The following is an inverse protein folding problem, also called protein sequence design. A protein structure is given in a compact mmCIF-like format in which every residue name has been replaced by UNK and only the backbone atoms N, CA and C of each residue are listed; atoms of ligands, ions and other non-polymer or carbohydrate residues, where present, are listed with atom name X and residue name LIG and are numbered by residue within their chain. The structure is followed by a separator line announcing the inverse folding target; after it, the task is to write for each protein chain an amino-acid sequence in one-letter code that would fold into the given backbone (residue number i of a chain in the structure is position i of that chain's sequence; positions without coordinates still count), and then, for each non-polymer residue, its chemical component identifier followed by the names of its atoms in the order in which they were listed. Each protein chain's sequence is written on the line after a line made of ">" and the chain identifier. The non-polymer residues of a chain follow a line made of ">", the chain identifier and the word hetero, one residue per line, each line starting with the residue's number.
data_IF_282482159154
#
_entry.id   IF_282482159154
#
_cell.length_a   1.000
_cell.length_b   1.000
_cell.length_c   1.000
_cell.angle_alpha   90.00
_cell.angle_beta   90.00
_cell.angle_gamma   90.00
#
_symmetry.space_group_name_H-M   'P 1'
#
loop_
_entity.id
_entity.type
_entity.pdbx_description
1 polymer ?
#
# COMPACT_ATOMS: atom_id res chain seq x y z
N UNK A 1 16.72 3.40 -0.90
CA UNK A 1 18.11 3.02 -2.05
C UNK A 1 17.78 3.43 -3.56
N UNK A 2 16.88 3.44 -4.22
CA UNK A 2 16.21 3.68 -5.38
C UNK A 2 16.11 5.12 -5.84
N UNK A 3 15.21 5.57 -4.75
CA UNK A 3 15.04 7.16 -5.24
C UNK A 3 16.36 8.24 -4.79
N UNK A 4 17.23 7.81 -3.99
CA UNK A 4 18.29 8.56 -3.12
C UNK A 4 17.49 9.85 -2.33
N UNK A 5 16.27 9.76 -2.31
CA UNK A 5 15.69 10.97 -1.38
C UNK A 5 15.04 11.86 -2.64
N UNK A 6 15.50 11.91 -3.69
CA UNK A 6 14.97 12.76 -4.56
C UNK A 6 13.62 12.12 -5.24
N UNK A 7 13.05 12.89 -5.71
CA UNK A 7 10.93 12.67 -6.38
C UNK A 7 9.64 12.13 -5.53
N UNK A 8 8.84 11.64 -5.71
CA UNK A 8 7.74 11.26 -4.91
C UNK A 8 7.97 10.01 -5.07
N UNK A 9 7.63 9.76 -3.11
CA UNK A 9 7.71 8.48 -3.36
C UNK A 9 6.26 8.52 -2.05
N UNK A 10 4.83 7.42 -2.46
CA UNK A 10 3.43 7.10 -1.79
C UNK A 10 3.99 5.41 -1.81
N UNK A 11 4.44 4.98 -0.30
CA UNK A 11 3.89 4.21 0.64
C UNK A 11 2.23 4.03 1.01
N UNK A 12 1.66 3.05 -0.02
CA UNK A 12 0.98 2.53 0.29
C UNK A 12 0.63 1.53 1.35
N UNK A 13 -0.71 1.17 2.10
CA UNK A 13 -1.31 -0.05 2.46
C UNK A 13 -2.61 -0.13 2.21
N UNK A 14 -3.09 -1.13 2.66
CA UNK A 14 -4.59 -1.60 3.07
C UNK A 14 -4.87 -2.19 3.91
N UNK A 15 -5.87 -2.39 4.61
CA UNK A 15 -6.74 -2.99 5.77
C UNK A 15 -8.00 -3.66 5.19
N UNK A 16 -8.14 -4.84 5.30
CA UNK A 16 -9.25 -5.83 4.27
C UNK A 16 -10.45 -5.37 5.90
N UNK A 17 -11.66 -4.85 4.96
CA UNK A 17 -12.59 -4.38 6.04
C UNK A 17 -13.43 -3.50 6.13
N UNK A 18 -14.20 -2.65 6.74
CA UNK A 18 -15.01 -1.59 6.29
C UNK A 18 -15.10 -0.54 7.45
N UNK A 19 -15.02 0.47 7.08
CA UNK A 19 -14.90 1.59 6.83
C UNK A 19 -15.09 2.11 8.44
N UNK A 20 -16.27 1.82 8.96
CA UNK A 20 -16.60 2.02 10.28
C UNK A 20 -16.09 1.18 11.54
N UNK A 21 -16.10 -0.50 11.10
CA UNK A 21 -15.49 -0.97 12.31
C UNK A 21 -13.92 -1.21 12.03
N UNK A 22 -12.77 -0.78 11.21
CA UNK A 22 -11.41 -0.63 10.86
C UNK A 22 -10.74 0.50 10.81
N UNK A 23 -11.59 1.62 11.13
CA UNK A 23 -10.83 2.91 11.32
C UNK A 23 -9.83 3.39 12.50
N UNK A 24 -10.03 2.38 13.34
CA UNK A 24 -8.94 2.83 14.59
C UNK A 24 -7.53 1.58 13.67
N UNK A 25 -8.18 0.99 13.59
CA UNK A 25 -6.64 -0.26 12.46
C UNK A 25 -5.88 0.62 12.00
N UNK A 26 -6.99 1.08 10.71
CA UNK A 26 -6.22 2.09 9.38
C UNK A 26 -5.05 3.05 10.09
N UNK A 27 -5.91 3.80 11.31
CA UNK A 27 -5.25 5.04 11.91
C UNK A 27 -3.65 4.39 12.24
N UNK A 28 -3.79 3.03 13.53
CA UNK A 28 -2.72 2.22 13.91
C UNK A 28 -1.56 1.88 12.96
N UNK A 29 -2.13 1.83 11.68
CA UNK A 29 -1.72 1.38 10.68
C UNK A 29 -0.88 2.15 9.91
N UNK A 30 -1.63 3.44 9.53
CA UNK A 30 -0.55 4.49 9.14
C UNK A 30 0.40 5.19 10.05
N UNK A 31 -0.06 4.71 11.29
CA UNK A 31 1.29 5.06 12.52
C UNK A 31 2.55 4.28 12.19
N UNK A 32 2.10 3.23 12.18
CA UNK A 32 2.88 2.22 11.91
C UNK A 32 3.81 2.17 10.63
N UNK A 33 3.11 2.29 9.59
CA UNK A 33 3.87 2.75 8.69
C UNK A 33 4.71 4.24 8.30
N UNK A 34 4.57 5.14 8.62
CA UNK A 34 5.20 6.49 9.22
C UNK A 34 6.25 6.13 10.22
N UNK A 35 6.07 4.79 11.35
CA UNK A 35 7.63 5.06 11.45
C UNK A 35 8.34 4.19 11.00
N UNK A 36 7.99 2.91 10.29
CA UNK A 36 8.81 2.42 9.68
C UNK A 36 9.58 3.25 8.20
N UNK A 37 8.87 3.93 7.97
CA UNK A 37 8.99 5.17 6.67
C UNK A 37 10.79 6.12 7.55
N UNK A 38 9.97 6.16 8.54
CA UNK A 38 11.32 7.08 8.84
C UNK A 38 12.62 5.92 9.84
N UNK A 39 12.28 4.72 10.16
CA UNK A 39 13.40 3.92 10.18
C UNK A 39 14.00 3.45 9.27
N UNK A 40 13.69 3.24 7.84
CA UNK A 40 14.25 2.76 6.54
C UNK A 40 15.06 4.08 5.65
N UNK A 41 14.36 5.37 6.47
CA UNK A 41 14.88 6.57 5.94
C UNK A 41 14.33 6.98 4.68
N UNK A 42 12.81 5.98 4.24
CA UNK A 42 12.42 7.06 3.18
C UNK A 42 11.71 7.93 3.32
N UNK A 43 12.16 9.45 2.14
CA UNK A 43 11.32 10.35 2.64
C UNK A 43 9.88 10.06 1.56
N UNK A 44 8.62 10.89 2.11
CA UNK A 44 7.88 10.22 0.77
C UNK A 44 5.97 10.35 2.21
N UNK A 45 5.24 10.21 1.37
CA UNK A 45 3.93 9.94 2.05
C UNK A 45 3.37 8.90 2.08
N UNK A 46 2.73 8.14 3.25
CA UNK A 46 1.93 7.52 3.77
C UNK A 46 0.46 7.42 2.95
N UNK A 47 -0.16 6.41 2.60
CA UNK A 47 -1.59 6.45 2.29
C UNK A 47 -2.45 4.70 2.71
N UNK A 48 -3.31 5.05 3.75
CA UNK A 48 -3.72 3.75 4.28
C UNK A 48 -5.24 3.65 3.67
N UNK A 49 -5.53 2.56 2.86
CA UNK A 49 -7.21 2.67 2.56
C UNK A 49 -7.66 0.84 3.21
N UNK A 50 -8.77 1.11 3.36
CA UNK A 50 -9.65 0.24 3.73
C UNK A 50 -10.89 -0.26 3.02
N UNK A 51 -10.91 -1.62 2.22
CA UNK A 51 -11.28 -2.19 1.05
C UNK A 51 -11.89 -3.52 2.19
N UNK A 52 -13.19 -3.97 1.32
CA UNK A 52 -13.55 -5.59 2.31
C UNK A 52 -12.49 -6.41 0.67
N UNK A 53 -11.79 -5.52 0.42
CA UNK A 53 -10.91 -6.66 -0.79
C UNK A 53 -9.80 -5.83 -1.41
N UNK A 54 -8.92 -6.74 -1.47
CA UNK A 54 -7.60 -6.52 -1.45
C UNK A 54 -7.63 -5.63 -3.06
N UNK A 55 -7.91 -6.31 -4.04
CA UNK A 55 -7.63 -6.05 -5.33
C UNK A 55 -8.31 -4.53 -5.66
N UNK A 56 -9.37 -4.37 -5.18
CA UNK A 56 -9.95 -2.77 -5.22
C UNK A 56 -9.39 -1.85 -4.47
N UNK A 57 -8.56 -2.03 -2.80
CA UNK A 57 -7.69 -1.39 -2.25
C UNK A 57 -6.47 -1.05 -3.53
N UNK A 58 -6.06 -2.19 -3.79
CA UNK A 58 -4.85 -1.45 -4.96
C UNK A 58 -5.55 -1.09 -5.90
N UNK A 59 -6.55 -1.27 -6.58
CA UNK A 59 -7.07 -0.59 -7.95
C UNK A 59 -6.76 1.26 -7.48
N UNK A 60 -7.22 1.46 -5.79
CA UNK A 60 -7.93 2.56 -5.56
C UNK A 60 -6.01 3.35 -5.39
N UNK A 61 -5.28 2.76 -4.53
CA UNK A 61 -3.93 3.38 -4.67
C UNK A 61 -3.56 3.76 -5.90
N UNK A 62 -3.55 2.59 -6.63
CA UNK A 62 -3.03 3.01 -8.33
C UNK A 62 -3.75 4.27 -8.95
N UNK A 63 -4.65 3.82 -8.93
CA UNK A 63 -5.67 5.51 -9.74
C UNK A 63 -6.09 6.64 -9.08
N UNK A 64 -6.40 6.66 -7.90
CA UNK A 64 -6.47 7.67 -6.77
C UNK A 64 -5.28 8.31 -5.91
N UNK A 65 -4.18 7.38 -6.44
CA UNK A 65 -2.92 7.91 -5.12
C UNK A 65 -2.66 9.49 -6.06
N UNK A 66 -2.06 10.10 -4.59
CA UNK A 66 -1.50 11.49 -4.91
C UNK A 66 -2.52 12.28 -4.80
N UNK A 67 -1.77 14.09 -5.33
CA UNK A 67 -2.71 14.86 -5.61
C UNK A 67 -2.44 15.74 -6.94
N UNK A 68 -2.96 16.10 -7.89
CA UNK A 68 -2.58 16.78 -9.13
C UNK A 68 -1.38 16.38 -9.68
N UNK A 69 -0.50 17.18 -9.79
CA UNK A 69 0.61 16.54 -10.48
C UNK A 69 1.62 15.44 -9.73
N UNK A 70 1.33 15.84 -8.38
CA UNK A 70 2.18 15.08 -7.59
C UNK A 70 1.12 13.43 -7.43
N UNK A 71 1.30 12.82 -8.28
CA UNK A 71 0.87 11.67 -8.78
C UNK A 71 2.57 10.60 -8.58
N UNK A 72 2.09 9.48 -8.21
CA UNK A 72 3.22 8.39 -8.71
C UNK A 72 3.15 7.79 -10.45
N UNK A 73 4.32 7.43 -10.70
CA UNK A 73 4.78 7.08 -11.97
C UNK A 73 4.75 5.64 -12.35
N UNK A 74 5.35 4.99 -11.57
CA UNK A 74 5.85 3.56 -11.16
C UNK A 74 4.81 2.64 -10.37
N UNK A 75 4.81 1.80 -10.05
CA UNK A 75 4.45 1.15 -8.79
C UNK A 75 5.82 -0.12 -8.28
N UNK A 76 5.84 -0.01 -7.37
CA UNK A 76 6.29 -1.28 -6.93
C UNK A 76 6.06 -2.09 -5.51
N UNK A 77 6.10 -3.44 -6.09
CA UNK A 77 5.21 -4.20 -5.43
C UNK A 77 6.47 -5.59 -4.80
N UNK A 78 6.49 -6.68 -4.00
CA UNK A 78 6.69 -7.62 -3.86
C UNK A 78 5.91 -9.16 -4.65
N UNK A 79 7.24 -9.79 -5.29
CA UNK A 79 6.34 -10.90 -5.63
C UNK A 79 5.55 -11.78 -4.41
N UNK A 80 4.91 -12.45 -4.66
CA UNK A 80 3.84 -13.25 -3.69
C UNK A 80 4.95 -14.44 -3.53
N UNK A 81 5.45 -14.84 -2.11
CA UNK A 81 6.01 -15.81 -1.54
C UNK A 81 5.67 -17.41 -2.02
N UNK A 82 5.06 -17.31 -1.38
CA UNK A 82 4.15 -18.73 -1.46
C UNK A 82 2.72 -19.08 -3.17
N UNK A 83 3.77 -18.38 -4.13
CA UNK A 83 2.77 -18.45 -5.33
C UNK A 83 1.96 -20.16 -5.58
N UNK A 84 2.78 -20.84 -5.63
CA UNK A 84 2.99 -21.96 -5.86
C UNK A 84 1.42 -23.23 -4.74
N UNK A 85 1.45 -22.58 -3.64
CA UNK A 85 0.71 -22.61 -2.70
C UNK A 85 -1.41 -23.07 -2.95
N UNK A 86 -1.58 -23.98 -3.34
CA UNK A 86 -3.14 -23.90 -3.73
C UNK A 86 -3.68 -23.11 -2.62
N UNK A 87 -3.89 -23.00 -1.42
CA UNK A 87 -4.68 -22.45 -0.46
C UNK A 87 -4.42 -20.88 -0.26
N UNK A 88 -3.12 -20.26 -1.25
CA UNK A 88 -2.40 -18.54 -1.61
C UNK A 88 -3.15 -18.76 -3.31
N UNK A 89 -3.74 -19.14 -3.39
CA UNK A 89 -3.66 -19.24 -5.63
C UNK A 89 -4.92 -18.16 -5.15
N UNK A 90 -5.57 -17.70 -4.54
CA UNK A 90 -6.38 -16.45 -4.77
C UNK A 90 -6.11 -15.40 -4.35
N UNK A 91 -5.15 -14.97 -3.18
CA UNK A 91 -3.84 -13.84 -3.21
C UNK A 91 -2.96 -13.42 -4.24
N UNK A 92 -3.09 -14.99 -5.19
CA UNK A 92 -1.93 -14.87 -5.95
C UNK A 92 -2.78 -14.17 -7.12
N UNK A 93 -3.72 -14.45 -7.57
CA UNK A 93 -4.64 -14.52 -8.64
C UNK A 93 -5.14 -12.76 -8.18
N UNK A 94 -5.10 -12.29 -7.08
CA UNK A 94 -5.16 -10.76 -6.92
C UNK A 94 -4.08 -10.21 -6.83
N UNK A 95 -2.88 -10.79 -7.38
CA UNK A 95 -1.50 -10.16 -7.32
C UNK A 95 -1.64 -8.88 -8.15
N UNK A 96 -1.97 -7.34 -8.12
CA UNK A 96 -2.64 -6.61 -8.72
C UNK A 96 -3.54 -7.24 -10.15
#
# INVERSE_FOLDING_TARGET
>A
QLKAGKGLTIVGACVEGTYLNNQPQAQKADQSLRKLMEVEKVKGFSQVVISSNLRDATSHLIQAGGLGGLRHNSVLVSFPKNWKQAEEHHRCRNFI
#
